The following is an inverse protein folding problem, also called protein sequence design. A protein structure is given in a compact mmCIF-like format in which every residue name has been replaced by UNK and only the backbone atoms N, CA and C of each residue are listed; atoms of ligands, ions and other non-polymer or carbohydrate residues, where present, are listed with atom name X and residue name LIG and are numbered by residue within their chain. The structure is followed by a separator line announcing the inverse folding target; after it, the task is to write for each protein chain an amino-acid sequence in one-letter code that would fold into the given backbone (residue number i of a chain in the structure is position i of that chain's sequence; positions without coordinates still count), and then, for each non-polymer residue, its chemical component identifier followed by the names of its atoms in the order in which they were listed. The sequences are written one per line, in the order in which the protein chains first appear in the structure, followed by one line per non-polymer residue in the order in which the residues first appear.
data_IF_963867044216
#
_entry.id   IF_963867044216
#
_cell.length_a   1.000
_cell.length_b   1.000
_cell.length_c   1.000
_cell.angle_alpha   90.00
_cell.angle_beta   90.00
_cell.angle_gamma   90.00
#
_symmetry.space_group_name_H-M   'P 1'
#
loop_
_entity.id
_entity.type
_entity.pdbx_description
1 polymer ?
#
# COMPACT_ATOMS: atom_id res chain seq x y z
N UNK A 1 31.74 37.07 29.60
CA UNK A 1 32.48 36.01 28.53
C UNK A 1 32.25 35.09 29.95
N UNK A 2 32.00 34.08 28.84
CA UNK A 2 32.33 33.39 27.52
C UNK A 2 30.69 32.70 27.82
N UNK A 3 30.44 32.70 27.01
CA UNK A 3 29.74 32.04 25.30
C UNK A 3 30.11 31.03 25.50
N UNK A 4 29.39 29.74 25.29
CA UNK A 4 29.73 28.33 24.30
C UNK A 4 27.97 28.04 23.82
N UNK A 5 28.36 27.82 22.56
CA UNK A 5 27.38 27.71 21.76
C UNK A 5 27.19 26.27 21.12
N UNK A 6 26.23 25.95 21.13
CA UNK A 6 25.78 24.86 20.29
C UNK A 6 27.01 23.87 19.67
N UNK A 7 26.24 22.76 20.69
CA UNK A 7 26.33 21.53 20.01
C UNK A 7 24.82 20.69 20.04
N UNK A 8 24.11 21.61 19.44
CA UNK A 8 22.94 20.68 18.76
C UNK A 8 23.15 19.73 17.86
N UNK A 9 23.28 18.32 18.34
CA UNK A 9 23.68 17.39 17.87
C UNK A 9 22.32 17.20 16.81
N UNK A 10 22.69 17.41 15.73
CA UNK A 10 21.78 16.87 15.07
C UNK A 10 21.12 15.65 15.46
N UNK A 11 19.59 15.82 16.24
CA UNK A 11 18.66 14.67 16.18
C UNK A 11 18.76 14.24 14.73
N UNK A 12 18.92 13.65 13.87
CA UNK A 12 19.13 12.99 12.78
C UNK A 12 17.46 11.99 13.29
N UNK A 13 16.27 12.93 13.42
CA UNK A 13 15.23 12.14 13.24
C UNK A 13 14.91 11.18 12.25
N UNK A 14 15.11 9.83 12.42
CA UNK A 14 15.57 8.88 11.19
C UNK A 14 13.43 9.04 10.91
N UNK A 15 13.89 10.10 9.52
CA UNK A 15 13.45 10.51 8.76
C UNK A 15 12.30 9.35 8.73
N UNK A 16 11.16 9.38 9.23
CA UNK A 16 9.97 8.56 9.10
C UNK A 16 9.32 7.97 7.59
N UNK A 17 10.17 7.44 7.46
CA UNK A 17 9.61 6.11 6.16
C UNK A 17 9.08 5.70 6.61
N UNK A 18 7.70 5.77 6.49
CA UNK A 18 6.20 5.28 6.45
C UNK A 18 6.84 3.93 6.40
N UNK A 19 6.46 3.42 7.05
CA UNK A 19 6.82 1.64 7.02
C UNK A 19 6.41 1.10 5.87
N UNK A 20 6.43 0.83 5.08
CA UNK A 20 6.21 0.27 3.80
C UNK A 20 4.79 -0.32 3.62
N UNK A 21 4.54 -1.31 4.98
CA UNK A 21 3.72 -1.83 5.34
C UNK A 21 2.39 -1.24 5.40
N UNK A 22 2.33 -0.07 6.11
CA UNK A 22 1.72 0.83 6.52
C UNK A 22 0.92 1.48 5.11
N UNK A 23 1.58 1.70 4.17
CA UNK A 23 1.49 2.09 3.14
C UNK A 23 0.33 1.03 2.33
N UNK A 24 1.05 0.08 2.16
CA UNK A 24 0.26 -1.15 1.99
C UNK A 24 -1.07 -1.51 2.63
N UNK A 25 -0.99 -1.36 4.15
CA UNK A 25 -2.45 -1.38 4.43
C UNK A 25 -3.47 -0.71 4.33
N UNK A 26 -3.10 0.49 3.95
CA UNK A 26 -3.95 1.74 4.00
C UNK A 26 -4.65 1.55 2.42
N UNK A 27 -3.81 0.92 1.40
CA UNK A 27 -4.16 0.68 0.44
C UNK A 27 -5.17 -0.42 -0.06
N UNK A 28 -4.96 -1.89 1.27
CA UNK A 28 -6.08 -2.56 1.40
C UNK A 28 -7.33 -1.97 1.82
N UNK A 29 -7.06 -1.10 2.78
CA UNK A 29 -8.38 -0.80 3.57
C UNK A 29 -9.36 0.14 2.62
N UNK A 30 -8.57 0.92 1.64
CA UNK A 30 -9.15 1.61 0.62
C UNK A 30 -9.70 0.65 -0.48
N UNK A 31 -9.01 -0.20 -0.89
CA UNK A 31 -9.42 -1.03 -1.55
C UNK A 31 -11.25 -1.73 -1.02
N UNK A 32 -11.10 -2.40 -0.12
CA UNK A 32 -12.08 -3.01 0.96
C UNK A 32 -13.00 -1.95 0.89
N UNK A 33 -12.83 -0.55 0.85
CA UNK A 33 -14.12 0.30 1.20
C UNK A 33 -14.59 0.87 0.21
N UNK A 34 -13.85 0.60 -1.08
CA UNK A 34 -14.07 0.95 -2.96
C UNK A 34 -14.95 -0.59 -2.92
N UNK A 35 -14.60 -1.26 -2.60
CA UNK A 35 -15.72 -2.83 -2.89
C UNK A 35 -17.04 -2.50 -1.97
N UNK A 36 -16.80 -2.19 -0.97
CA UNK A 36 -18.14 -1.90 0.18
C UNK A 36 -19.06 -0.97 -0.71
N UNK A 37 -18.73 0.08 -1.59
CA UNK A 37 -19.18 1.27 -2.00
C UNK A 37 -19.36 0.92 -3.63
N UNK A 38 -19.43 -0.18 -3.87
CA UNK A 38 -19.53 -0.99 -5.07
C UNK A 38 -19.08 -0.38 -6.35
N UNK A 39 -17.89 0.39 -6.03
CA UNK A 39 -17.10 1.18 -6.77
C UNK A 39 -16.07 0.32 -8.03
N UNK A 40 -16.67 -0.64 -8.42
CA UNK A 40 -14.99 -1.49 -8.66
C UNK A 40 -14.06 -1.12 -9.94
N UNK A 41 -14.69 -0.16 -10.59
CA UNK A 41 -13.64 0.36 -11.49
C UNK A 41 -12.57 1.08 -10.63
N UNK A 42 -12.67 1.70 -9.59
CA UNK A 42 -11.61 2.08 -8.66
C UNK A 42 -11.07 1.74 -8.26
N UNK A 43 -11.87 0.43 -7.43
CA UNK A 43 -11.05 -0.80 -7.42
C UNK A 43 -10.22 -1.44 -8.45
N UNK A 44 -10.38 -1.62 -8.88
CA UNK A 44 -9.71 -2.23 -10.12
C UNK A 44 -8.16 -0.79 -10.28
N UNK A 45 -8.41 -0.03 -10.41
CA UNK A 45 -7.13 1.27 -10.51
C UNK A 45 -6.34 1.59 -9.16
N UNK A 46 -6.93 1.39 -8.01
CA UNK A 46 -6.25 1.26 -6.42
C UNK A 46 -5.77 -0.12 -6.35
N UNK A 47 -6.06 -1.48 -6.88
CA UNK A 47 -5.72 -2.64 -6.69
C UNK A 47 -4.40 -2.70 -7.34
N UNK A 48 -4.58 -2.55 -8.86
CA UNK A 48 -3.17 -2.34 -9.63
C UNK A 48 -2.13 -1.47 -9.60
N UNK A 49 -2.38 -0.39 -8.92
CA UNK A 49 -1.54 0.46 -8.34
C UNK A 49 -0.59 0.07 -6.85
N UNK A 50 -1.62 -0.69 -5.98
CA UNK A 50 -1.14 -1.42 -4.71
C UNK A 50 -0.30 -2.44 -5.33
N UNK A 51 -0.32 -3.53 -6.54
CA UNK A 51 0.43 -4.56 -6.56
C UNK A 51 2.10 -4.15 -7.16
N UNK A 52 1.86 -2.99 -8.00
CA UNK A 52 3.26 -2.02 -8.41
C UNK A 52 4.20 -1.53 -7.34
N UNK A 53 3.33 -0.92 -6.66
CA UNK A 53 3.80 -0.68 -5.31
C UNK A 53 4.58 -1.66 -4.25
N UNK A 54 3.93 -3.16 -4.64
CA UNK A 54 4.20 -3.98 -3.75
C UNK A 54 5.45 -4.68 -4.03
N UNK A 55 5.47 -4.84 -5.98
CA UNK A 55 6.48 -4.96 -6.17
C UNK A 55 7.99 -4.49 -6.04
N UNK A 56 7.91 -3.32 -5.47
CA UNK A 56 8.90 -2.31 -5.22
C UNK A 56 9.35 -2.75 -3.55
N UNK A 57 8.11 -3.43 -2.84
CA UNK A 57 9.03 -3.22 -1.60
C UNK A 57 8.59 -5.00 -1.01
N UNK A 58 10.55 -5.58 -1.03
CA UNK A 58 10.47 -6.60 -1.16
C UNK A 58 10.70 -7.07 0.44
N UNK A 59 9.83 -6.75 1.25
CA UNK A 59 9.92 -7.16 2.53
C UNK A 59 8.41 -8.37 2.73
N UNK A 60 9.25 -9.81 3.69
CA UNK A 60 8.38 -10.97 4.00
C UNK A 60 7.26 -10.82 4.75
N UNK A 61 7.31 -9.37 5.43
CA UNK A 61 5.96 -9.35 6.20
C UNK A 61 4.78 -8.56 5.54
N UNK A 62 5.06 -8.08 4.73
CA UNK A 62 4.01 -7.63 3.55
C UNK A 62 3.50 -9.00 2.77
N UNK A 63 3.84 -10.15 2.37
CA UNK A 63 3.77 -11.00 1.83
C UNK A 63 2.25 -11.37 2.38
N UNK A 64 1.95 -11.62 3.37
CA UNK A 64 0.80 -12.03 4.25
C UNK A 64 -0.55 -11.10 3.76
N UNK A 65 0.11 -9.59 3.49
CA UNK A 65 -1.10 -8.66 3.04
C UNK A 65 -1.64 -8.75 1.74
N UNK A 66 0.12 -9.27 0.88
CA UNK A 66 -0.56 -9.08 -0.22
C UNK A 66 -0.67 -10.06 -0.81
N UNK A 67 -1.04 -11.72 -0.03
CA UNK A 67 -2.07 -12.55 -0.19
C UNK A 67 -3.36 -12.26 -0.11
N UNK A 68 -3.56 -11.10 1.11
CA UNK A 68 -5.10 -10.85 0.80
C UNK A 68 -5.57 -9.78 -0.37
N UNK A 69 -4.71 -8.69 -0.52
CA UNK A 69 -4.69 -7.83 -1.72
C UNK A 69 -4.74 -8.26 -3.32
N UNK A 70 -4.01 -9.86 -3.55
CA UNK A 70 -4.37 -10.23 -4.62
C UNK A 70 -5.92 -11.29 -4.70
N UNK A 71 -6.25 -11.50 -3.43
CA UNK A 71 -7.43 -12.16 -2.86
C UNK A 71 -8.64 -11.05 -3.72
N UNK A 72 -8.29 -10.01 -3.04
CA UNK A 72 -9.31 -8.79 -3.29
C UNK A 72 -9.68 -8.59 -4.53
N UNK A 73 -8.10 -8.48 -5.11
CA UNK A 73 -7.94 -7.92 -6.70
C UNK A 73 -8.47 -8.99 -7.85
N UNK A 74 -8.29 -10.40 -7.30
CA UNK A 74 -9.18 -11.63 -8.40
C UNK A 74 -11.08 -10.97 -8.07
N UNK A 75 -11.38 -10.55 -7.01
CA UNK A 75 -12.56 -10.74 -6.18
C UNK A 75 -13.08 -9.42 -7.17
N UNK A 76 -12.68 -8.48 -7.25
CA UNK A 76 -12.61 -7.02 -7.55
C UNK A 76 -13.18 -6.95 -9.33
N UNK A 77 -12.34 -7.51 -9.88
CA UNK A 77 -12.29 -8.51 -11.38
C UNK A 77 -13.33 -9.76 -11.93
N UNK A 78 -13.87 -10.28 -10.59
CA UNK A 78 -14.69 -10.96 -11.08
C UNK A 78 -16.33 -10.04 -10.83
N UNK A 79 -16.32 -9.03 -9.44
CA UNK A 79 -17.91 -8.50 -9.70
C UNK A 79 -17.99 -7.79 -10.85
N UNK A 80 -16.89 -7.21 -11.57
CA UNK A 80 -17.49 -6.20 -12.77
C UNK A 80 -17.11 -7.53 -13.61
N UNK A 81 -16.68 -8.56 -13.69
CA UNK A 81 -17.48 -9.30 -14.82
C UNK A 81 -15.75 -9.53 -15.72
N UNK A 82 -14.93 -8.82 -15.76
CA UNK A 82 -13.37 -8.63 -16.25
C UNK A 82 -12.64 -9.45 -15.88
N UNK A 83 -12.62 -10.99 -15.58
CA UNK A 83 -11.84 -11.55 -14.78
C UNK A 83 -10.99 -12.05 -16.16
N UNK A 84 -11.27 -12.22 -17.51
CA UNK A 84 -10.76 -12.24 -18.74
C UNK A 84 -9.37 -11.72 -18.60
N UNK A 85 -9.12 -10.42 -18.41
CA UNK A 85 -8.31 -9.57 -18.37
C UNK A 85 -7.01 -10.25 -17.62
N UNK A 86 -7.35 -10.59 -16.52
CA UNK A 86 -6.53 -10.73 -15.23
C UNK A 86 -6.07 -12.30 -15.91
N UNK A 87 -6.29 -12.98 -15.97
CA UNK A 87 -6.31 -14.61 -16.53
C UNK A 87 -5.35 -14.92 -17.77
N UNK A 88 -5.52 -13.84 -18.47
CA UNK A 88 -4.82 -14.40 -20.27
C UNK A 88 -3.61 -13.86 -20.09
#
# INVERSE_FOLDING_TARGET
MEVDTATSAAIQTPSKHLLPELEIYCYFLVLLFLIDQKRYNEAKACSSASIDRLKNLNRRTVDVIASRLYFYYSYSYELTGDLAEIRG
#
